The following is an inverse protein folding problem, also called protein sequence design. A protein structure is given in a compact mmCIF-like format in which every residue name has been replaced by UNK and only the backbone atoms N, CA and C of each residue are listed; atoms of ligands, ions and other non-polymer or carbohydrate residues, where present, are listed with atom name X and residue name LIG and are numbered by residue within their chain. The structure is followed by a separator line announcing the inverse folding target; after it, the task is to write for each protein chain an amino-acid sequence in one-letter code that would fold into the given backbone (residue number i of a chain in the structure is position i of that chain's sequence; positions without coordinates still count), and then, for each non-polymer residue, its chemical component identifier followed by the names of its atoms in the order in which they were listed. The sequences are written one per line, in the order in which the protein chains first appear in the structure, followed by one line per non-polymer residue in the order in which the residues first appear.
data_IF_059308406558
#
_entry.id   IF_059308406558
#
_cell.length_a   1.000
_cell.length_b   1.000
_cell.length_c   1.000
_cell.angle_alpha   90.00
_cell.angle_beta   90.00
_cell.angle_gamma   90.00
#
_symmetry.space_group_name_H-M   'P 1'
#
loop_
_entity.id
_entity.type
_entity.pdbx_description
1 polymer ?
#
# COMPACT_ATOMS: atom_id res chain seq x y z
N UNK A 1 30.86 19.24 -18.92
CA UNK A 1 31.60 18.97 -17.13
C UNK A 1 31.15 17.47 -16.57
N UNK A 2 31.82 16.78 -16.28
CA UNK A 2 31.26 15.55 -15.47
C UNK A 2 31.65 15.60 -14.11
N UNK A 3 30.89 16.10 -12.83
CA UNK A 3 30.97 15.83 -11.31
C UNK A 3 31.07 14.43 -11.10
N UNK A 4 31.83 13.42 -10.98
CA UNK A 4 31.39 11.53 -10.42
C UNK A 4 32.16 12.36 -8.80
N UNK A 5 31.34 12.44 -8.18
CA UNK A 5 31.31 12.81 -6.35
C UNK A 5 31.76 11.95 -5.80
N UNK A 6 33.57 11.10 -5.53
CA UNK A 6 33.56 9.93 -4.62
C UNK A 6 33.31 9.82 -3.28
N UNK A 7 32.57 10.38 -2.99
CA UNK A 7 31.82 10.49 -1.44
C UNK A 7 31.25 8.95 -1.02
N UNK A 8 32.02 8.25 -0.55
CA UNK A 8 31.84 6.85 -0.01
C UNK A 8 29.78 6.81 0.63
N UNK A 9 29.02 6.21 -0.47
CA UNK A 9 27.57 6.26 -0.19
C UNK A 9 27.90 5.53 1.15
N UNK A 10 27.67 5.53 2.50
CA UNK A 10 27.12 4.99 3.38
C UNK A 10 25.69 4.71 3.08
N UNK A 11 25.01 3.49 2.79
CA UNK A 11 23.82 3.65 2.87
C UNK A 11 23.68 3.12 4.03
N UNK A 12 23.10 3.95 5.23
CA UNK A 12 22.30 3.52 6.66
C UNK A 12 20.98 2.77 6.26
N UNK A 13 21.36 1.45 5.75
CA UNK A 13 20.45 0.16 5.86
C UNK A 13 19.71 0.17 7.09
N UNK A 14 18.98 1.15 7.46
CA UNK A 14 18.16 1.09 8.42
C UNK A 14 16.51 0.97 8.04
N UNK A 15 16.24 0.20 7.53
CA UNK A 15 15.37 -0.58 6.95
C UNK A 15 14.45 -0.63 8.18
N UNK A 16 13.87 0.12 8.93
CA UNK A 16 13.13 0.26 10.24
C UNK A 16 11.59 -0.69 9.18
N UNK A 17 11.72 -1.83 9.49
CA UNK A 17 10.53 -2.74 9.09
C UNK A 17 9.49 -2.45 10.33
N UNK A 18 9.01 -1.43 10.08
CA UNK A 18 7.57 -1.81 10.81
C UNK A 18 7.11 -3.18 10.60
N UNK A 19 6.87 -4.23 11.26
CA UNK A 19 6.44 -5.46 11.25
C UNK A 19 4.78 -5.71 10.11
N UNK A 20 4.78 -5.73 9.21
CA UNK A 20 4.05 -5.69 8.30
C UNK A 20 2.59 -6.60 9.15
N UNK A 21 1.43 -6.02 9.10
CA UNK A 21 0.51 -6.87 9.75
C UNK A 21 0.26 -8.07 8.92
N UNK A 22 0.31 -9.17 9.74
CA UNK A 22 -0.35 -10.57 9.22
C UNK A 22 -1.65 -11.17 8.57
N UNK A 23 -2.69 -9.91 8.77
CA UNK A 23 -4.37 -9.42 8.60
C UNK A 23 -4.94 -8.08 8.13
N UNK A 24 -5.76 -8.38 7.76
CA UNK A 24 -6.79 -7.22 7.42
C UNK A 24 -7.08 -6.53 8.83
N UNK A 25 -7.29 -6.97 9.94
CA UNK A 25 -7.89 -6.94 11.06
C UNK A 25 -6.26 -6.07 11.97
N UNK A 26 -5.58 -6.89 12.08
CA UNK A 26 -3.74 -6.62 12.60
C UNK A 26 -3.62 -4.97 12.01
N UNK A 27 -3.67 -4.84 10.63
CA UNK A 27 -3.60 -3.60 9.93
C UNK A 27 -4.53 -2.39 10.27
N UNK A 28 -5.93 -2.79 10.32
CA UNK A 28 -7.27 -2.24 11.18
C UNK A 28 -6.70 -1.76 12.73
N UNK A 29 -5.97 -2.16 13.41
CA UNK A 29 -5.70 -1.67 14.88
C UNK A 29 -4.87 -0.48 14.66
N UNK A 30 -3.68 -0.83 13.76
CA UNK A 30 -2.57 -0.16 13.91
C UNK A 30 -2.82 1.64 13.28
N UNK A 31 -2.72 2.58 13.98
CA UNK A 31 -3.26 3.88 13.28
C UNK A 31 -2.44 4.35 11.75
N UNK A 32 -1.25 3.71 12.17
CA UNK A 32 -0.16 4.32 10.70
C UNK A 32 -1.06 3.49 9.57
N UNK A 33 -1.29 2.20 9.42
CA UNK A 33 -1.94 1.54 8.34
C UNK A 33 -3.00 1.92 7.98
N UNK A 34 -4.25 2.63 9.07
CA UNK A 34 -5.32 3.42 8.63
C UNK A 34 -4.89 4.67 7.66
N UNK A 35 -3.96 5.53 7.91
CA UNK A 35 -3.58 6.87 7.27
C UNK A 35 -3.41 6.03 6.39
N UNK A 36 -2.36 5.41 6.13
CA UNK A 36 -1.47 4.63 4.77
C UNK A 36 -2.78 4.19 4.18
N UNK A 37 -3.65 3.50 4.55
CA UNK A 37 -5.00 2.95 3.15
C UNK A 37 -5.49 4.08 2.84
N UNK A 38 -6.11 5.15 4.09
CA UNK A 38 -6.63 6.21 3.43
C UNK A 38 -6.04 7.02 2.49
N UNK A 39 -4.62 6.89 2.64
CA UNK A 39 -3.88 7.79 1.45
C UNK A 39 -3.94 7.31 0.26
N UNK A 40 -3.62 6.52 0.25
CA UNK A 40 -3.29 5.11 -1.09
C UNK A 40 -5.03 5.53 -1.49
N UNK A 41 -6.09 5.34 -1.00
CA UNK A 41 -7.11 5.14 -1.61
C UNK A 41 -7.48 6.61 -1.87
N UNK A 42 -7.11 7.88 -1.34
CA UNK A 42 -7.21 9.22 -1.66
C UNK A 42 -6.69 9.08 -3.08
N UNK A 43 -5.90 8.48 -3.84
CA UNK A 43 -5.05 8.66 -4.80
C UNK A 43 -5.20 8.17 -5.68
N UNK A 44 -5.85 6.89 -5.44
CA UNK A 44 -6.62 6.21 -6.08
C UNK A 44 -7.66 6.83 -7.21
N UNK A 45 -8.69 7.33 -6.05
CA UNK A 45 -9.65 8.00 -6.27
C UNK A 45 -9.21 9.74 -7.01
N UNK A 46 -8.01 9.91 -6.60
CA UNK A 46 -7.60 11.63 -7.70
C UNK A 46 -7.51 11.01 -9.19
N UNK A 47 -6.77 10.17 -8.73
CA UNK A 47 -6.19 9.63 -10.37
C UNK A 47 -7.00 9.18 -11.43
N UNK A 48 -8.31 8.64 -11.09
CA UNK A 48 -9.24 8.29 -11.42
C UNK A 48 -9.11 6.89 -12.21
N UNK A 49 -8.10 6.13 -11.62
CA UNK A 49 -8.08 4.85 -12.13
C UNK A 49 -8.48 3.81 -11.55
N UNK A 50 -9.12 3.79 -10.58
CA UNK A 50 -10.47 2.60 -10.02
C UNK A 50 -11.82 3.74 -9.67
N UNK A 51 -12.81 2.85 -10.33
CA UNK A 51 -14.22 3.44 -10.21
C UNK A 51 -14.73 2.24 -9.76
N UNK A 52 -15.83 2.25 -8.60
CA UNK A 52 -16.40 1.25 -8.02
C UNK A 52 -17.82 1.08 -8.73
N UNK A 53 -17.98 -0.21 -9.27
CA UNK A 53 -18.72 -0.73 -10.19
C UNK A 53 -19.41 -1.45 -10.29
N UNK A 54 -21.11 -1.23 -9.93
CA UNK A 54 -21.96 -2.72 -9.61
C UNK A 54 -21.93 -3.47 -10.24
N UNK A 55 -22.09 -5.01 -9.75
CA UNK A 55 -21.55 -6.04 -10.07
C UNK A 55 -22.87 -6.76 -11.42
N UNK A 56 -22.00 -6.64 -12.52
CA UNK A 56 -23.17 -7.03 -13.63
C UNK A 56 -24.15 -8.33 -13.27
N UNK A 57 -25.28 -8.02 -13.16
CA UNK A 57 -26.34 -9.46 -12.99
C UNK A 57 -25.67 -10.98 -14.03
N UNK A 58 -26.09 -11.45 -13.09
CA UNK A 58 -26.01 -12.95 -13.18
C UNK A 58 -23.91 -13.47 -13.03
N UNK A 59 -23.08 -12.19 -12.75
CA UNK A 59 -21.83 -12.55 -11.90
C UNK A 59 -21.79 -12.86 -10.90
N UNK A 60 -20.61 -13.35 -10.14
CA UNK A 60 -20.79 -13.58 -8.67
C UNK A 60 -19.47 -12.76 -8.52
N UNK A 61 -19.17 -11.85 -7.49
CA UNK A 61 -17.79 -11.43 -6.90
C UNK A 61 -17.07 -12.76 -6.67
N UNK A 62 -15.98 -12.44 -7.23
CA UNK A 62 -14.84 -13.28 -6.85
C UNK A 62 -14.41 -12.82 -5.65
N UNK A 63 -14.87 -13.77 -4.18
CA UNK A 63 -14.29 -13.86 -2.59
C UNK A 63 -12.78 -13.57 -2.89
N UNK A 64 -12.48 -12.37 -2.30
CA UNK A 64 -10.42 -12.30 -1.91
C UNK A 64 -10.53 -13.16 -0.29
N UNK A 65 -9.99 -14.55 -0.85
CA UNK A 65 -9.31 -15.58 -0.02
C UNK A 65 -8.26 -14.86 0.95
N UNK A 66 -8.18 -13.78 1.77
CA UNK A 66 -7.25 -13.75 2.94
C UNK A 66 -6.58 -14.89 3.17
N UNK A 67 -5.54 -15.69 2.95
CA UNK A 67 -5.03 -16.81 3.63
C UNK A 67 -4.56 -16.45 5.01
N UNK A 68 -5.82 -17.29 6.37
CA UNK A 68 -5.12 -16.99 7.54
C UNK A 68 -4.53 -17.99 7.70
#
# INVERSE_FOLDING_TARGET
MRTISKVGIFKPKVFMASKEPASIQEALQQDHWKAVMAKEYSALVKNKTWSLVPLPPKKKAIGCKMGV
#
